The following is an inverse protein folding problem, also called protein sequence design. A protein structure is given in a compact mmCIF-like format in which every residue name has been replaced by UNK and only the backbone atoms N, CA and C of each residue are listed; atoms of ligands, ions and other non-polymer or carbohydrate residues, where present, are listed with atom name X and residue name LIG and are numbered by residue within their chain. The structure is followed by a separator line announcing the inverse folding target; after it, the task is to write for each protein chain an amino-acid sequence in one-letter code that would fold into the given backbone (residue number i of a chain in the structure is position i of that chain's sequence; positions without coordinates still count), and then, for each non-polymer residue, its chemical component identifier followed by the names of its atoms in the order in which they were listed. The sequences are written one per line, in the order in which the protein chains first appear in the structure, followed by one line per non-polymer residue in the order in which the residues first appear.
data_IF_529943887936
#
_entry.id   IF_529943887936
#
_cell.length_a   1.000
_cell.length_b   1.000
_cell.length_c   1.000
_cell.angle_alpha   90.00
_cell.angle_beta   90.00
_cell.angle_gamma   90.00
#
_symmetry.space_group_name_H-M   'P 1'
#
loop_
_entity.id
_entity.type
_entity.pdbx_description
1 polymer ?
#
# COMPACT_ATOMS: atom_id res chain seq x y z
N UNK A 1 3.67 7.82 0.72
CA UNK A 1 5.03 7.05 0.93
C UNK A 1 5.17 6.02 -0.11
N UNK A 2 6.22 5.02 -0.13
CA UNK A 2 5.99 3.74 -0.78
C UNK A 2 5.34 2.44 -0.57
N UNK A 3 4.97 2.63 1.03
CA UNK A 3 3.58 1.66 1.30
C UNK A 3 2.36 1.92 1.18
N UNK A 4 1.93 3.33 0.55
CA UNK A 4 1.20 3.70 -0.06
C UNK A 4 0.14 3.99 -1.03
N UNK A 5 1.38 4.16 -2.10
CA UNK A 5 0.77 4.39 -3.37
C UNK A 5 0.83 2.81 -4.03
N UNK A 6 1.32 1.60 -3.88
CA UNK A 6 0.75 0.77 -4.27
C UNK A 6 -0.45 0.05 -3.84
N UNK A 7 -0.57 -0.10 -2.46
CA UNK A 7 -2.03 -0.61 -2.24
C UNK A 7 -3.57 0.94 -2.57
N UNK A 8 -3.02 1.67 -2.83
CA UNK A 8 -4.18 2.61 -3.35
C UNK A 8 -3.93 2.38 -5.17
N UNK A 9 -3.03 2.48 -5.81
CA UNK A 9 -3.27 1.74 -7.27
C UNK A 9 -3.89 0.88 -7.18
N UNK A 10 -3.48 -0.54 -6.16
CA UNK A 10 -4.02 -1.79 -6.26
C UNK A 10 -5.99 -1.86 -6.21
N UNK A 11 -6.60 -1.05 -5.30
CA UNK A 11 -7.49 -0.71 -4.79
C UNK A 11 -8.95 0.01 -5.66
N UNK A 12 -7.83 0.81 -6.47
CA UNK A 12 -8.52 1.70 -7.32
C UNK A 12 -8.92 0.45 -8.74
N UNK A 13 -7.67 0.08 -8.94
CA UNK A 13 -7.49 -0.99 -10.31
C UNK A 13 -8.47 -1.99 -9.95
N UNK A 14 -9.10 -2.74 -8.94
CA UNK A 14 -9.28 -3.63 -8.75
C UNK A 14 -10.99 -3.39 -7.86
N UNK A 15 -11.48 -2.47 -8.22
CA UNK A 15 -12.57 -1.38 -7.59
C UNK A 15 -13.81 -2.65 -7.65
N UNK A 16 -13.82 -3.30 -9.27
CA UNK A 16 -14.76 -3.81 -9.22
C UNK A 16 -15.29 -5.33 -8.62
N UNK A 17 -13.88 -5.30 -7.81
CA UNK A 17 -14.11 -6.51 -6.96
C UNK A 17 -14.08 -6.27 -5.33
N UNK A 18 -14.08 -4.92 -4.74
CA UNK A 18 -14.35 -4.36 -4.09
C UNK A 18 -15.64 -4.84 -3.05
N UNK A 19 -15.55 -5.04 -1.74
CA UNK A 19 -16.48 -5.41 -0.94
C UNK A 19 -17.05 -3.93 -0.58
N UNK A 20 -18.52 -3.94 -1.05
CA UNK A 20 -19.72 -2.85 -1.38
C UNK A 20 -19.51 -2.17 0.11
N UNK A 21 -19.82 -2.55 0.89
CA UNK A 21 -19.51 -2.03 2.70
C UNK A 21 -18.67 -1.56 3.49
N UNK A 22 -17.49 -1.44 2.38
CA UNK A 22 -16.07 -0.95 2.57
C UNK A 22 -15.53 -0.13 1.76
N UNK A 23 -14.66 1.22 1.87
CA UNK A 23 -14.24 2.56 1.39
C UNK A 23 -13.17 2.46 1.85
N UNK A 24 -12.07 2.03 1.22
CA UNK A 24 -10.32 2.40 1.48
C UNK A 24 -10.35 3.96 1.04
N UNK A 25 -9.25 4.79 2.40
CA UNK A 25 -9.27 6.23 2.14
C UNK A 25 -7.31 5.67 2.63
N UNK A 26 -6.93 6.21 1.56
CA UNK A 26 -5.36 6.49 1.78
C UNK A 26 -4.43 7.76 2.29
N UNK A 27 -4.15 7.73 3.44
CA UNK A 27 -3.60 9.69 3.63
C UNK A 27 -1.99 9.02 4.06
N UNK A 28 -1.11 9.79 3.41
CA UNK A 28 0.28 9.72 3.21
C UNK A 28 0.84 11.09 3.46
N UNK A 29 0.09 12.30 3.30
CA UNK A 29 0.87 13.56 3.08
C UNK A 29 0.50 14.20 4.04
N UNK A 30 1.46 14.97 5.10
CA UNK A 30 1.61 15.63 6.45
C UNK A 30 0.61 16.75 6.29
N UNK A 31 0.28 17.41 5.36
CA UNK A 31 -0.81 18.23 5.27
C UNK A 31 -1.86 18.35 6.09
N UNK A 32 -2.07 18.82 7.37
CA UNK A 32 -3.16 18.48 7.95
C UNK A 32 -4.17 18.49 7.38
N UNK A 33 -4.99 19.00 5.71
CA UNK A 33 -5.89 18.67 4.92
C UNK A 33 -6.24 17.80 5.11
N UNK A 34 -5.39 16.76 4.42
CA UNK A 34 -5.66 15.50 4.02
C UNK A 34 -6.16 14.85 4.56
N UNK A 35 -5.45 14.36 6.24
CA UNK A 35 -6.51 13.53 7.15
C UNK A 35 -7.37 14.43 7.83
N UNK A 36 -7.66 15.57 7.77
CA UNK A 36 -8.71 16.22 8.29
C UNK A 36 -10.15 16.02 7.15
N UNK A 37 -10.01 16.30 6.13
CA UNK A 37 -10.87 15.79 5.00
C UNK A 37 -11.11 14.27 5.01
N UNK A 38 -10.35 13.50 5.42
CA UNK A 38 -10.86 12.12 5.39
C UNK A 38 -11.53 12.11 6.76
N UNK A 39 -11.14 12.19 7.81
CA UNK A 39 -11.50 11.98 9.54
C UNK A 39 -13.31 12.80 9.23
N UNK A 40 -13.71 13.75 8.09
CA UNK A 40 -14.40 13.76 8.00
C UNK A 40 -16.30 13.19 7.47
N UNK A 41 -15.71 12.52 6.67
CA UNK A 41 -16.33 11.29 6.44
C UNK A 41 -16.60 10.09 7.30
N UNK A 42 -15.46 9.90 7.39
CA UNK A 42 -15.42 8.50 8.56
C UNK A 42 -16.58 8.82 9.85
N UNK A 43 -16.74 7.39 9.80
CA UNK A 43 -17.79 7.45 11.11
C UNK A 43 -17.10 6.35 12.07
N UNK A 44 -16.90 7.21 13.50
CA UNK A 44 -15.85 6.64 14.59
C UNK A 44 -16.28 5.14 14.74
N UNK A 45 -17.41 4.92 15.24
CA UNK A 45 -17.53 3.61 15.57
C UNK A 45 -17.44 2.82 14.37
N UNK A 46 -17.18 2.90 12.73
CA UNK A 46 -17.23 1.79 11.80
C UNK A 46 -15.85 2.09 11.37
N UNK A 47 -14.94 2.65 11.38
CA UNK A 47 -13.59 3.33 10.85
C UNK A 47 -12.70 2.83 11.63
N UNK A 48 -11.83 1.54 10.43
CA UNK A 48 -10.60 0.86 10.95
C UNK A 48 -8.89 1.84 10.20
N UNK A 49 -7.98 1.95 11.33
CA UNK A 49 -7.01 2.59 11.09
C UNK A 49 -6.20 1.87 10.70
N UNK A 50 -5.36 1.20 10.24
CA UNK A 50 -4.32 0.67 9.47
C UNK A 50 -2.94 1.85 9.61
N UNK A 51 -1.91 1.28 10.28
CA UNK A 51 -0.75 2.72 10.91
C UNK A 51 0.79 1.47 9.64
N UNK A 52 0.54 2.17 8.69
CA UNK A 52 1.63 1.20 8.05
C UNK A 52 3.19 1.98 7.86
N UNK A 53 3.91 1.84 8.90
CA UNK A 53 5.58 2.34 9.00
C UNK A 53 6.20 1.09 9.34
N UNK A 54 7.34 0.91 8.60
CA UNK A 54 8.38 0.07 8.95
C UNK A 54 8.97 0.02 10.57
N UNK A 55 9.44 1.28 10.73
CA UNK A 55 9.70 1.54 11.90
C UNK A 55 9.16 1.90 13.03
N UNK A 56 7.76 2.35 12.75
CA UNK A 56 7.10 3.36 13.73
C UNK A 56 7.56 4.48 14.17
N UNK A 57 8.20 4.87 13.06
CA UNK A 57 8.87 6.34 13.61
C UNK A 57 8.82 7.29 12.53
N UNK A 58 8.36 7.00 11.37
CA UNK A 58 8.23 7.85 10.03
C UNK A 58 7.76 8.95 10.72
N UNK A 59 7.83 10.16 10.31
CA UNK A 59 7.14 11.70 10.77
C UNK A 59 5.76 11.44 10.58
N UNK A 60 5.72 11.50 9.18
CA UNK A 60 4.60 12.22 8.39
C UNK A 60 3.51 10.93 8.98
N UNK A 61 3.63 9.67 8.79
CA UNK A 61 2.80 8.72 9.05
C UNK A 61 2.44 8.87 10.71
N UNK A 62 3.41 8.88 11.56
CA UNK A 62 3.30 9.14 12.81
C UNK A 62 1.95 10.46 13.39
N UNK A 63 2.46 11.63 12.63
CA UNK A 63 1.69 12.46 12.87
C UNK A 63 0.19 12.52 12.64
N UNK A 64 0.06 11.78 11.42
CA UNK A 64 -1.21 11.59 10.64
C UNK A 64 -2.05 10.37 11.64
N UNK A 65 -1.24 9.66 12.37
CA UNK A 65 -1.83 8.28 12.84
C UNK A 65 -1.85 8.68 14.54
N UNK A 66 -1.41 9.96 15.07
CA UNK A 66 -1.70 10.15 16.20
C UNK A 66 -2.73 11.36 16.10
N UNK A 67 -2.95 12.33 14.99
CA UNK A 67 -4.42 12.57 14.54
C UNK A 67 -5.29 12.28 14.60
N UNK A 68 -5.49 10.83 13.52
CA UNK A 68 -6.69 10.10 13.50
C UNK A 68 -6.83 9.43 15.19
N UNK A 69 -6.14 9.20 16.12
CA UNK A 69 -6.36 8.24 17.61
C UNK A 69 -6.79 9.65 18.02
N UNK A 70 -6.33 10.97 18.27
CA UNK A 70 -6.65 12.17 18.66
C UNK A 70 -8.60 11.86 18.37
N UNK A 71 -8.29 11.65 17.23
CA UNK A 71 -10.31 11.89 16.50
C UNK A 71 -10.85 10.76 17.01
N UNK A 72 -10.30 9.95 17.11
CA UNK A 72 -11.15 8.94 17.61
C UNK A 72 -11.45 8.81 18.93
N UNK A 73 -10.64 8.94 19.72
CA UNK A 73 -10.70 9.41 21.92
C UNK A 73 -11.92 10.37 21.58
N UNK A 74 -11.38 11.43 20.87
CA UNK A 74 -12.58 12.65 21.12
C UNK A 74 -14.06 12.31 21.09
N UNK A 75 -13.90 11.12 19.52
CA UNK A 75 -15.56 10.88 19.82
C UNK A 75 -16.15 9.52 20.38
N UNK A 76 -15.14 8.56 20.66
CA UNK A 76 -15.36 7.82 21.36
C UNK A 76 -15.40 7.54 22.91
N UNK A 77 -14.39 7.92 23.28
CA UNK A 77 -14.01 8.62 24.82
C UNK A 77 -13.78 7.59 25.45
N UNK A 78 -13.12 6.90 25.08
CA UNK A 78 -12.71 5.51 25.56
C UNK A 78 -11.50 4.77 25.09
N UNK A 79 -10.16 4.61 25.85
CA UNK A 79 -9.04 4.53 25.53
C UNK A 79 -9.04 2.76 25.18
N UNK A 80 -9.65 2.14 24.99
CA UNK A 80 -9.56 0.47 24.69
C UNK A 80 -10.20 1.19 23.34
N UNK A 81 -11.01 1.69 22.87
CA UNK A 81 -11.19 1.76 21.62
C UNK A 81 -9.84 1.55 20.53
N UNK A 82 -9.21 2.54 20.91
CA UNK A 82 -7.91 1.81 20.11
C UNK A 82 -7.24 0.40 19.82
N UNK A 83 -7.30 -0.55 20.51
CA UNK A 83 -7.21 -1.58 20.69
C UNK A 83 -7.96 -2.58 19.52
N UNK A 84 -9.40 -1.69 19.56
CA UNK A 84 -10.60 -2.03 18.66
C UNK A 84 -10.26 -1.80 16.95
N UNK A 85 -9.72 -0.23 16.50
CA UNK A 85 -10.10 0.65 15.70
C UNK A 85 -8.64 0.86 15.16
N UNK A 86 -7.53 0.32 15.66
CA UNK A 86 -6.28 0.66 15.06
C UNK A 86 -5.02 -1.05 15.10
N UNK A 87 -4.57 -0.97 13.86
CA UNK A 87 -4.04 -2.20 13.06
C UNK A 87 -2.48 -1.37 12.76
N UNK A 88 -1.26 -2.14 13.25
CA UNK A 88 0.11 -1.82 12.95
C UNK A 88 0.62 -2.67 12.05
N UNK A 89 1.11 -2.08 11.39
CA UNK A 89 2.12 -2.81 10.07
C UNK A 89 3.48 -2.36 10.48
N UNK A 90 4.57 -3.19 10.54
CA UNK A 90 5.41 -2.74 11.17
C UNK A 90 6.55 -3.92 11.87
N UNK A 91 7.70 -3.77 11.49
CA UNK A 91 8.94 -4.10 12.69
C UNK A 91 9.09 -4.24 14.03
N UNK A 92 8.42 -3.29 14.14
CA UNK A 92 8.88 -2.68 15.68
C UNK A 92 7.78 -2.51 16.76
N UNK A 93 7.73 -4.03 17.57
CA UNK A 93 6.37 -3.82 18.33
C UNK A 93 6.49 -3.13 19.70
N UNK A 94 7.51 -2.82 20.34
CA UNK A 94 7.75 -1.87 21.34
C UNK A 94 7.17 -0.45 21.25
N UNK A 95 7.55 0.18 19.76
CA UNK A 95 6.74 1.16 19.62
C UNK A 95 5.15 1.33 18.95
N UNK A 96 4.64 0.14 18.63
CA UNK A 96 3.11 -0.12 18.05
C UNK A 96 2.34 -0.36 19.40
N UNK A 97 3.13 -1.08 20.71
CA UNK A 97 2.41 -1.18 22.09
C UNK A 97 2.25 0.35 23.05
N UNK A 98 3.11 0.91 22.62
CA UNK A 98 3.55 2.60 23.14
C UNK A 98 2.21 3.19 22.62
N UNK A 99 2.28 2.80 21.26
CA UNK A 99 0.97 4.07 20.57
C UNK A 99 -0.71 3.44 21.54
N UNK A 100 -0.57 2.12 22.05
CA UNK A 100 -1.89 1.79 22.18
C UNK A 100 -2.40 0.58 21.36
N UNK A 101 -1.52 -0.04 20.25
CA UNK A 101 -2.31 -0.98 19.68
C UNK A 101 -1.66 -2.06 20.11
N UNK A 102 -2.51 -3.04 20.55
CA UNK A 102 -2.55 -4.32 20.64
C UNK A 102 -1.23 -5.56 20.05
N UNK A 103 -0.65 -5.71 20.57
CA UNK A 103 0.58 -6.88 19.21
C UNK A 103 -0.21 -8.09 18.91
N UNK A 104 -1.12 -8.33 18.88
CA UNK A 104 -1.88 -9.16 18.02
C UNK A 104 -2.82 -8.75 17.10
N UNK A 105 -3.22 -7.23 17.26
CA UNK A 105 -3.17 -6.54 16.07
C UNK A 105 -2.17 -5.79 15.24
N UNK A 106 -0.83 -6.25 15.02
CA UNK A 106 0.79 -6.29 14.67
C UNK A 106 0.72 -7.39 13.24
N UNK A 107 0.97 -6.59 12.07
CA UNK A 107 1.48 -7.78 10.82
C UNK A 107 2.92 -7.09 11.13
N UNK A 108 3.87 -8.37 10.87
CA UNK A 108 5.14 -8.26 10.55
C UNK A 108 5.39 -8.09 9.16
N UNK A 109 6.52 -7.62 8.53
CA UNK A 109 6.90 -7.82 7.57
C UNK A 109 8.29 -7.87 7.58
N UNK A 110 9.30 -8.38 6.45
CA UNK A 110 10.87 -8.71 6.45
C UNK A 110 11.62 -7.44 6.82
N UNK A 111 12.70 -7.11 6.48
CA UNK A 111 13.61 -6.04 6.84
C UNK A 111 13.95 -5.70 5.35
N UNK A 112 14.09 -6.84 4.38
CA UNK A 112 14.62 -6.61 2.92
C UNK A 112 13.76 -6.13 1.68
N UNK A 113 12.27 -6.06 2.64
CA UNK A 113 10.98 -5.46 1.69
C UNK A 113 11.31 -3.89 1.57
N UNK A 114 11.52 -3.80 0.46
CA UNK A 114 11.25 -2.62 -0.12
C UNK A 114 10.02 -1.53 -0.07
N UNK A 115 9.94 -0.22 0.37
CA UNK A 115 8.61 0.29 0.68
C UNK A 115 7.63 0.45 -1.10
N UNK A 116 8.43 0.92 -2.01
CA UNK A 116 7.36 0.74 -3.37
C UNK A 116 7.44 -0.66 -3.61
N UNK A 117 7.88 -1.45 -3.11
CA UNK A 117 7.70 -2.69 -3.97
C UNK A 117 6.76 -3.62 -2.60
N UNK A 118 6.38 -3.16 -1.13
CA UNK A 118 6.37 -3.80 -0.18
C UNK A 118 4.45 -4.35 -0.58
N UNK A 119 3.90 -4.08 -1.88
CA UNK A 119 1.96 -4.57 -1.44
C UNK A 119 2.25 -5.80 -1.66
N UNK A 120 2.69 -6.77 -2.00
CA UNK A 120 3.06 -7.89 -2.02
C UNK A 120 2.98 -8.65 -0.47
N UNK A 121 3.67 -7.79 0.21
CA UNK A 121 3.58 -8.32 1.96
C UNK A 121 2.51 -7.82 2.72
N UNK A 122 2.63 -8.06 3.87
CA UNK A 122 1.54 -7.47 4.66
C UNK A 122 0.90 -6.25 4.68
N UNK A 123 2.00 -5.07 3.56
CA UNK A 123 1.64 -3.86 3.33
C UNK A 123 0.28 -3.78 2.88
N UNK A 124 0.11 -5.24 1.92
CA UNK A 124 -1.36 -4.99 0.94
C UNK A 124 -2.49 -5.32 1.82
N UNK A 125 -2.50 -5.82 3.30
CA UNK A 125 -3.67 -5.66 4.06
C UNK A 125 -5.02 -4.87 3.80
N UNK A 126 -4.40 -3.69 3.47
CA UNK A 126 -5.52 -2.90 2.85
C UNK A 126 -6.31 -3.56 2.02
N UNK A 127 -5.46 -4.08 0.92
CA UNK A 127 -6.00 -4.50 -0.27
C UNK A 127 -6.94 -5.93 0.02
N UNK A 128 -6.17 -7.18 0.49
CA UNK A 128 -6.69 -8.29 0.58
C UNK A 128 -8.05 -8.08 2.20
N UNK A 129 -8.42 -6.89 2.62
CA UNK A 129 -9.34 -6.19 3.16
C UNK A 129 -10.53 -5.72 2.27
N UNK A 130 -10.16 -5.01 1.08
CA UNK A 130 -11.26 -4.50 0.53
C UNK A 130 -11.46 -5.58 -0.84
N UNK A 131 -10.75 -5.57 -1.36
CA UNK A 131 -10.60 -7.29 -2.32
C UNK A 131 -11.59 -8.27 -2.08
N UNK A 132 -10.90 -8.84 -0.72
CA UNK A 132 -11.38 -10.07 -0.31
C UNK A 132 -9.73 -11.00 -0.31
N UNK A 133 -9.69 -11.82 0.48
CA UNK A 133 -8.04 -12.46 0.56
C UNK A 133 -7.84 -13.47 -0.15
N UNK A 134 -9.27 -14.15 -0.59
CA UNK A 134 -9.14 -15.23 -2.39
C UNK A 134 -8.33 -14.20 -3.61
N UNK A 135 -9.12 -13.16 -3.99
CA UNK A 135 -8.43 -12.14 -5.09
C UNK A 135 -7.42 -11.85 -4.66
N UNK A 136 -6.88 -11.48 -3.26
CA UNK A 136 -5.51 -10.78 -2.91
C UNK A 136 -4.55 -12.25 -3.61
N UNK A 137 -4.90 -13.16 -2.95
CA UNK A 137 -4.05 -14.71 -3.46
C UNK A 137 -3.87 -14.45 -4.62
N UNK A 138 -5.08 -14.38 -5.73
CA UNK A 138 -5.40 -14.27 -6.60
C UNK A 138 -3.90 -13.47 -7.77
N UNK A 139 -3.83 -12.03 -6.98
CA UNK A 139 -2.74 -11.34 -7.24
C UNK A 139 -1.90 -11.63 -7.15
N UNK A 140 -1.36 -12.32 -5.81
CA UNK A 140 -0.07 -13.03 -5.54
C UNK A 140 0.27 -14.22 -6.80
N UNK A 141 -0.68 -14.77 -6.89
CA UNK A 141 -0.28 -15.69 -8.06
C UNK A 141 -0.28 -15.20 -9.05
N UNK A 142 -0.42 -14.32 -9.68
CA UNK A 142 0.10 -13.45 -11.09
C UNK A 142 0.96 -12.78 -10.85
N UNK A 143 1.85 -12.39 -9.39
CA UNK A 143 3.12 -11.98 -9.69
C UNK A 143 3.90 -13.26 -9.46
N UNK A 144 3.71 -14.38 -8.92
CA UNK A 144 4.17 -15.70 -9.05
C UNK A 144 5.01 -16.21 -10.29
N UNK A 145 3.64 -15.78 -11.08
CA UNK A 145 3.48 -16.62 -12.17
C UNK A 145 4.88 -16.53 -13.60
N UNK A 146 4.94 -14.68 -12.96
CA UNK A 146 5.90 -13.80 -13.98
C UNK A 146 7.44 -14.04 -12.94
N UNK A 147 7.27 -14.39 -11.70
CA UNK A 147 8.58 -15.07 -11.11
C UNK A 147 9.50 -15.98 -11.75
N UNK A 148 7.99 -17.07 -12.15
CA UNK A 148 8.38 -18.37 -12.80
C UNK A 148 9.06 -18.25 -14.60
N UNK A 149 8.10 -17.23 -14.99
CA UNK A 149 8.11 -17.01 -16.48
C UNK A 149 9.44 -16.30 -16.37
N UNK A 150 9.66 -15.53 -15.60
CA UNK A 150 11.68 -14.71 -15.74
C UNK A 150 12.32 -15.89 -15.41
N UNK A 151 12.41 -16.60 -14.79
CA UNK A 151 13.51 -17.36 -14.22
C UNK A 151 13.63 -18.98 -15.32
N UNK A 152 12.23 -19.25 -15.85
CA UNK A 152 12.50 -20.81 -16.56
C UNK A 152 12.12 -20.29 -18.46
N UNK A 153 11.96 -18.96 -18.58
CA UNK A 153 11.74 -18.89 -19.95
C UNK A 153 12.98 -18.42 -20.92
N UNK A 154 13.11 -19.19 -21.98
CA UNK A 154 14.17 -19.06 -22.71
C UNK A 154 14.53 -17.05 -22.82
N UNK A 155 15.78 -16.68 -22.87
CA UNK A 155 16.21 -15.15 -23.08
C UNK A 155 15.44 -14.27 -24.12
N UNK A 156 15.03 -15.08 -25.18
CA UNK A 156 14.14 -14.34 -26.21
C UNK A 156 12.47 -14.06 -25.81
N UNK A 157 12.37 -14.39 -25.13
CA UNK A 157 11.00 -15.47 -24.91
C UNK A 157 10.43 -14.62 -23.50
N UNK A 158 11.53 -14.35 -22.91
CA UNK A 158 11.35 -14.03 -21.33
C UNK A 158 10.96 -12.45 -21.84
N UNK A 159 9.64 -12.02 -20.88
CA UNK A 159 9.22 -10.74 -21.16
C UNK A 159 9.85 -9.52 -20.37
N UNK A 160 10.16 -9.93 -18.84
CA UNK A 160 11.04 -9.21 -18.37
C UNK A 160 12.65 -8.41 -18.92
N UNK A 161 13.19 -9.68 -19.37
CA UNK A 161 14.10 -9.62 -20.15
C UNK A 161 14.72 -8.69 -21.26
N UNK A 162 13.31 -8.98 -22.05
CA UNK A 162 12.84 -8.08 -23.23
C UNK A 162 12.97 -6.72 -22.91
N UNK A 163 11.71 -6.42 -22.28
CA UNK A 163 11.58 -4.95 -21.48
C UNK A 163 12.84 -4.42 -21.10
N UNK A 164 13.49 -5.03 -20.61
CA UNK A 164 14.86 -4.23 -20.16
C UNK A 164 15.70 -4.15 -21.32
N UNK A 165 16.02 -5.03 -21.94
CA UNK A 165 17.22 -4.81 -22.88
C UNK A 165 16.27 -3.73 -23.95
N UNK A 166 15.21 -3.60 -24.66
CA UNK A 166 14.61 -2.33 -24.87
C UNK A 166 14.87 -1.14 -24.22
N UNK A 167 14.82 -1.04 -22.94
CA UNK A 167 14.93 -0.11 -22.19
C UNK A 167 16.48 0.69 -22.59
N UNK A 168 17.34 -0.25 -22.58
CA UNK A 168 18.97 -0.23 -22.94
C UNK A 168 19.23 0.31 -24.03
N UNK A 169 18.40 -0.36 -24.68
CA UNK A 169 18.84 -0.20 -26.37
C UNK A 169 18.77 1.06 -26.87
N UNK A 170 16.73 1.82 -26.03
CA UNK A 170 16.36 3.03 -26.29
C UNK A 170 17.49 3.91 -25.62
N UNK A 171 17.69 3.88 -24.63
CA UNK A 171 18.68 4.61 -23.76
C UNK A 171 19.89 4.77 -24.63
N UNK A 172 20.80 3.63 -24.73
CA UNK A 172 22.20 3.99 -24.88
C UNK A 172 22.43 4.34 -26.95
N UNK A 173 21.66 3.93 -27.63
CA UNK A 173 21.51 3.93 -28.77
C UNK A 173 20.60 4.84 -29.77
N UNK A 174 19.50 4.89 -29.11
CA UNK A 174 18.69 6.53 -29.34
C UNK A 174 18.44 7.41 -28.51
N UNK A 175 19.07 7.58 -27.71
CA UNK A 175 19.01 8.78 -26.81
C UNK A 175 17.98 8.77 -25.77
N UNK A 176 17.07 7.67 -26.45
CA UNK A 176 15.60 8.45 -25.13
C UNK A 176 15.50 7.84 -23.93
N UNK A 177 15.72 9.34 -23.48
CA UNK A 177 16.06 9.29 -21.56
C UNK A 177 13.98 8.74 -21.02
N UNK A 178 13.59 9.00 -21.65
CA UNK A 178 12.15 9.12 -21.14
C UNK A 178 11.50 7.96 -21.46
N UNK A 179 10.31 7.21 -20.51
CA UNK A 179 9.38 6.17 -21.12
C UNK A 179 8.18 6.91 -20.53
N UNK A 180 7.14 6.62 -21.31
CA UNK A 180 5.79 6.84 -21.00
C UNK A 180 4.98 5.55 -21.14
N UNK A 181 4.33 5.96 -20.19
CA UNK A 181 3.06 5.17 -19.59
C UNK A 181 1.55 5.00 -19.84
N UNK A 182 1.28 4.80 -20.27
CA UNK A 182 -0.77 5.66 -21.07
C UNK A 182 -1.36 4.20 -21.40
N UNK A 183 -2.00 3.93 -19.50
CA UNK A 183 -3.25 3.33 -19.42
C UNK A 183 -4.41 3.90 -20.42
N UNK A 184 -4.89 2.92 -20.56
CA UNK A 184 -6.34 3.69 -21.26
C UNK A 184 -7.66 3.00 -20.70
N UNK A 185 -6.88 2.01 -19.23
CA UNK A 185 -7.59 1.85 -18.58
C UNK A 185 -8.31 2.86 -17.38
N UNK A 186 -9.61 2.98 -16.91
CA UNK A 186 -9.57 4.46 -15.92
C UNK A 186 -9.37 4.05 -14.42
N UNK A 187 -9.04 2.37 -14.34
CA UNK A 187 -8.70 1.70 -12.70
C UNK A 187 -7.43 1.67 -12.86
N UNK A 188 -6.66 2.05 -13.89
CA UNK A 188 -5.16 2.17 -13.87
C UNK A 188 -3.98 3.55 -14.16
N UNK A 189 -4.93 4.42 -13.53
CA UNK A 189 -4.94 6.48 -13.31
C UNK A 189 -3.84 6.00 -12.59
N UNK A 190 -3.86 5.18 -11.28
CA UNK A 190 -2.23 5.32 -10.13
C UNK A 190 -0.96 4.86 -10.34
N UNK A 191 -1.42 3.93 -12.05
CA UNK A 191 0.25 3.23 -12.58
C UNK A 191 1.06 3.89 -12.90
N UNK A 192 0.75 4.57 -13.81
CA UNK A 192 2.14 5.65 -14.41
C UNK A 192 2.74 6.28 -12.77
N UNK A 193 2.05 7.04 -11.67
CA UNK A 193 2.86 7.22 -10.66
C UNK A 193 2.98 6.08 -9.89
N UNK A 194 2.77 4.88 -9.39
CA UNK A 194 3.54 3.86 -9.12
C UNK A 194 4.77 3.34 -9.79
N UNK A 195 4.83 3.43 -11.31
CA UNK A 195 5.94 3.30 -11.48
C UNK A 195 6.86 4.46 -11.96
N UNK A 196 6.82 5.51 -11.42
CA UNK A 196 7.97 6.58 -11.54
C UNK A 196 8.36 6.62 -9.81
N UNK A 197 7.42 5.78 -9.08
CA UNK A 197 8.38 5.97 -7.82
C UNK A 197 9.21 4.61 -7.84
N UNK A 198 8.95 3.43 -8.58
CA UNK A 198 9.81 2.04 -8.01
C UNK A 198 10.51 2.15 -9.25
N UNK A 199 10.74 2.89 -10.50
CA UNK A 199 12.03 3.45 -11.15
C UNK A 199 13.00 4.14 -10.59
#
# INVERSE_FOLDING_TARGET
GGSDLGPAMICEALKSYGTKDITPYFVSNIDGADIAQTLEVCDPETTLFIVASKTFTTQETMTNAYSARAWLLKHLKDQESIKNHFVAISTNEAAVEKFGINKDNMFEFWDWVGGRYSLWSAIGLSIAIYIGMENFEQLLNGAHDIDNHFKDAPLRENIPVMLALLGVWYINFFQLNTHAVLPYDQGLSLFPSYLQQAD
#
